data_IF_656692715450
#
_entry.id   IF_656692715450
#
_cell.length_a   1.000
_cell.length_b   1.000
_cell.length_c   1.000
_cell.angle_alpha   90.00
_cell.angle_beta   90.00
_cell.angle_gamma   90.00
#
_symmetry.space_group_name_H-M   'P 1'
#
loop_
_entity.id
_entity.type
_entity.pdbx_description
1 polymer ?
#
# COMPACT_ATOMS: atom_id res chain seq x y z
N UNK A 1 17.73 -12.75 -9.05
CA UNK A 1 16.86 -12.26 -7.44
C UNK A 1 15.53 -11.96 -8.51
N UNK A 2 14.79 -11.87 -7.81
CA UNK A 2 13.57 -11.84 -8.35
C UNK A 2 13.12 -10.64 -7.58
N UNK A 3 11.97 -9.70 -8.66
CA UNK A 3 11.74 -8.25 -8.97
C UNK A 3 10.00 -7.65 -8.82
N UNK A 4 9.85 -6.93 -8.01
CA UNK A 4 8.53 -6.87 -9.03
C UNK A 4 8.38 -5.60 -9.51
N UNK A 5 7.85 -5.60 -11.02
CA UNK A 5 7.58 -4.76 -12.01
C UNK A 5 6.28 -3.87 -11.89
N UNK A 6 5.84 -2.47 -11.69
CA UNK A 6 5.00 -1.66 -11.16
C UNK A 6 4.76 -0.74 -12.53
N UNK A 7 3.18 -0.72 -12.64
CA UNK A 7 2.93 0.75 -13.52
C UNK A 7 1.62 1.39 -12.85
N UNK A 8 1.70 2.92 -13.24
CA UNK A 8 0.68 3.50 -12.60
C UNK A 8 0.39 4.59 -13.99
N UNK A 9 -0.90 4.00 -14.65
CA UNK A 9 -1.60 4.99 -15.54
C UNK A 9 -2.69 5.91 -15.02
N UNK A 10 -2.34 7.48 -15.17
CA UNK A 10 -3.84 8.25 -14.59
C UNK A 10 -4.17 9.28 -15.72
N UNK A 11 -5.67 8.62 -16.14
CA UNK A 11 -6.20 9.64 -17.25
C UNK A 11 -7.49 10.17 -16.24
N UNK A 12 -7.29 10.71 -15.20
CA UNK A 12 -8.49 10.81 -14.44
C UNK A 12 -8.25 12.65 -14.14
N UNK A 13 -9.72 13.27 -14.11
CA UNK A 13 -9.74 14.62 -14.23
C UNK A 13 -8.87 15.06 -12.48
N UNK A 14 -8.32 16.33 -12.70
CA UNK A 14 -7.42 17.17 -11.29
C UNK A 14 -8.11 16.57 -10.54
N UNK A 15 -9.41 17.13 -9.93
CA UNK A 15 -10.29 16.56 -8.89
C UNK A 15 -9.91 15.00 -8.13
N UNK A 16 -10.25 14.24 -8.97
CA UNK A 16 -9.64 12.77 -8.90
C UNK A 16 -7.58 12.38 -8.27
N UNK A 17 -6.91 13.41 -9.35
CA UNK A 17 -5.63 13.19 -8.92
C UNK A 17 -5.64 13.88 -7.60
N UNK A 18 -6.01 15.15 -7.44
CA UNK A 18 -5.92 15.43 -6.13
C UNK A 18 -6.02 14.42 -4.77
N UNK A 19 -7.28 14.23 -4.87
CA UNK A 19 -8.04 12.72 -4.07
C UNK A 19 -6.84 11.57 -3.91
N UNK A 20 -5.99 11.58 -4.95
CA UNK A 20 -4.97 10.77 -5.07
C UNK A 20 -3.64 11.18 -4.36
N UNK A 21 -3.36 11.90 -4.87
CA UNK A 21 -2.56 12.32 -3.97
C UNK A 21 -2.46 12.40 -2.28
N UNK A 22 -3.93 13.09 -2.10
CA UNK A 22 -4.19 13.19 -0.60
C UNK A 22 -4.36 11.68 -0.01
N UNK A 23 -4.56 10.50 -0.69
CA UNK A 23 -4.76 9.28 -0.19
C UNK A 23 -3.03 8.67 -0.13
N UNK A 24 -2.26 9.17 -0.76
CA UNK A 24 -0.84 8.62 -1.57
C UNK A 24 0.15 9.01 -0.34
N UNK A 25 -0.50 10.50 0.10
CA UNK A 25 0.43 11.03 1.27
C UNK A 25 0.27 10.87 2.68
N UNK A 26 -1.15 10.26 2.84
CA UNK A 26 -1.86 9.96 4.51
C UNK A 26 -1.21 8.28 4.37
N UNK A 27 -1.19 7.46 3.17
CA UNK A 27 -0.48 6.39 3.25
C UNK A 27 0.95 6.09 3.15
N UNK A 28 1.70 7.00 2.79
CA UNK A 28 3.29 7.11 2.85
C UNK A 28 3.50 7.38 5.12
N UNK A 29 2.76 8.41 5.43
CA UNK A 29 2.51 8.29 6.46
C UNK A 29 2.51 7.42 7.68
N UNK A 30 1.69 6.42 7.68
CA UNK A 30 1.19 5.33 7.97
C UNK A 30 2.38 4.24 7.96
N UNK A 31 2.65 4.08 6.43
CA UNK A 31 3.82 3.58 6.53
C UNK A 31 5.35 4.04 6.97
N UNK A 32 5.69 5.21 7.04
CA UNK A 32 6.42 5.79 7.51
C UNK A 32 6.30 5.49 9.23
N UNK A 33 5.64 5.35 9.93
CA UNK A 33 5.30 4.85 11.22
C UNK A 33 5.39 3.51 11.93
N UNK A 34 4.90 2.92 10.68
CA UNK A 34 4.62 1.56 10.66
C UNK A 34 6.39 0.81 10.76
N UNK A 35 6.95 1.82 10.44
CA UNK A 35 8.50 1.67 10.05
C UNK A 35 9.11 1.85 11.04
N UNK A 36 9.36 2.50 11.10
CA UNK A 36 9.43 3.45 12.60
C UNK A 36 9.32 2.87 13.56
N UNK A 37 8.32 2.11 14.09
CA UNK A 37 7.87 1.09 15.39
C UNK A 37 8.60 -0.05 15.75
N UNK A 38 9.04 -0.23 13.82
CA UNK A 38 9.62 -1.53 13.80
C UNK A 38 10.96 -2.04 13.78
N UNK A 39 11.68 -0.49 13.91
CA UNK A 39 13.05 -0.49 14.04
C UNK A 39 13.43 -0.34 12.71
N UNK A 40 12.86 -0.72 11.41
CA UNK A 40 13.09 -1.29 10.11
C UNK A 40 13.79 0.08 9.31
N UNK A 41 15.18 -0.43 9.02
CA UNK A 41 15.81 0.31 7.98
C UNK A 41 16.26 -0.42 6.58
N UNK A 42 15.53 -0.24 5.34
CA UNK A 42 15.28 -0.54 4.11
C UNK A 42 15.88 0.64 3.46
N UNK A 43 16.27 0.12 2.04
CA UNK A 43 16.72 1.12 1.12
C UNK A 43 15.64 1.61 0.66
N UNK A 44 16.08 3.27 0.77
CA UNK A 44 14.63 3.74 0.01
C UNK A 44 14.16 3.90 -1.21
N UNK A 45 13.15 3.34 -1.39
CA UNK A 45 13.03 3.05 -2.84
C UNK A 45 12.30 4.67 -3.80
N UNK A 46 12.95 4.78 -4.58
CA UNK A 46 13.31 6.14 -5.12
C UNK A 46 12.04 6.50 -5.75
N UNK A 47 10.49 5.65 -6.18
CA UNK A 47 9.52 6.00 -6.93
C UNK A 47 8.62 6.40 -6.05
N UNK A 48 8.74 6.50 -4.47
CA UNK A 48 8.02 7.38 -3.27
C UNK A 48 7.81 8.85 -4.03
N UNK A 49 8.67 9.33 -3.97
CA UNK A 49 8.82 11.32 -4.79
C UNK A 49 8.20 11.10 -6.30
N UNK A 50 8.82 10.01 -6.75
CA UNK A 50 7.92 10.40 -8.06
C UNK A 50 6.83 10.31 -8.39
N UNK A 51 5.49 9.32 -7.74
CA UNK A 51 4.43 9.50 -7.91
C UNK A 51 4.15 10.34 -7.14
N UNK A 52 4.27 10.46 -5.86
CA UNK A 52 3.86 11.84 -5.07
C UNK A 52 3.60 13.64 -5.77
N UNK A 53 5.08 13.56 -6.20
CA UNK A 53 5.05 15.07 -7.23
C UNK A 53 4.60 14.74 -8.41
N UNK A 54 4.00 14.00 -9.24
CA UNK A 54 3.28 13.50 -10.36
C UNK A 54 2.15 14.05 -10.28
N UNK A 55 1.61 13.25 -9.06
CA UNK A 55 0.38 13.49 -8.17
C UNK A 55 -0.59 14.90 -8.11
N UNK A 56 1.15 15.80 -7.05
CA UNK A 56 0.87 17.33 -7.12
C UNK A 56 0.25 18.01 -8.36
N UNK A 57 0.66 17.55 -9.90
CA UNK A 57 0.37 18.67 -10.70
C UNK A 57 -0.86 18.31 -11.41
N UNK A 58 -1.68 17.50 -10.63
CA UNK A 58 -3.15 17.69 -10.97
C UNK A 58 -3.59 17.25 -12.87
N UNK A 59 -2.54 16.26 -13.20
CA UNK A 59 -2.28 16.16 -14.58
C UNK A 59 -2.12 14.82 -14.88
N UNK A 60 -2.95 14.10 -15.55
CA UNK A 60 -3.20 12.79 -15.94
C UNK A 60 -1.11 12.71 -16.11
N UNK A 61 -0.41 11.16 -15.85
CA UNK A 61 0.58 10.71 -16.03
C UNK A 61 0.67 9.43 -15.79
N UNK A 62 1.62 8.77 -17.06
CA UNK A 62 2.12 7.11 -16.99
C UNK A 62 3.74 7.02 -16.48
N UNK A 63 3.65 6.20 -15.30
CA UNK A 63 4.84 6.20 -14.80
C UNK A 63 5.25 4.50 -14.85
N UNK A 64 6.08 4.30 -14.44
CA UNK A 64 6.58 2.51 -14.49
C UNK A 64 8.22 2.54 -13.48
N UNK A 65 8.31 1.47 -12.83
CA UNK A 65 9.50 1.29 -12.63
C UNK A 65 9.68 -0.32 -12.00
N UNK A 66 10.53 -0.17 -11.01
CA UNK A 66 10.77 -1.78 -10.28
C UNK A 66 10.91 -1.39 -8.67
N UNK A 67 10.43 -2.53 -7.74
CA UNK A 67 10.52 -2.92 -6.88
C UNK A 67 11.38 -4.47 -6.16
N UNK A 68 12.72 -3.69 -5.92
CA UNK A 68 13.37 -4.82 -5.01
C UNK A 68 13.27 -5.79 -3.92
N UNK A 69 13.80 -7.29 -3.34
CA UNK A 69 13.72 -7.13 -2.18
C UNK A 69 14.07 -6.10 -0.88
N UNK A 70 15.31 -5.46 -1.26
CA UNK A 70 16.12 -4.33 -0.20
C UNK A 70 15.43 -3.20 0.09
N UNK A 71 14.39 -2.60 -0.67
CA UNK A 71 13.25 -1.80 -0.92
C UNK A 71 12.07 -2.19 0.27
N UNK A 72 12.24 -3.64 0.66
CA UNK A 72 10.67 -3.79 1.55
C UNK A 72 9.58 -4.07 0.98
N UNK A 73 8.48 -4.38 1.50
CA UNK A 73 7.49 -4.92 1.19
C UNK A 73 6.53 -3.45 0.89
N UNK A 74 6.91 -2.26 1.83
CA UNK A 74 6.13 -0.95 1.87
C UNK A 74 5.91 -0.89 0.56
N UNK A 75 6.72 -0.26 -0.42
CA UNK A 75 6.29 -0.16 -1.49
C UNK A 75 4.83 -0.80 -2.78
N UNK A 76 5.11 -2.25 -2.08
CA UNK A 76 3.86 -2.98 -2.53
C UNK A 76 2.66 -2.79 -2.26
N UNK A 77 2.79 -2.97 -0.53
CA UNK A 77 1.55 -2.29 -0.28
C UNK A 77 1.29 -1.22 -0.67
N UNK A 78 1.64 -0.04 -0.91
CA UNK A 78 1.38 1.02 -1.24
C UNK A 78 0.35 1.41 -2.63
N UNK A 79 1.20 1.11 -3.81
CA UNK A 79 0.63 0.46 -4.56
C UNK A 79 -0.62 -0.63 -4.63
N UNK A 80 -0.28 -1.35 -3.92
CA UNK A 80 -1.75 -2.36 -3.81
C UNK A 80 -2.80 -1.84 -3.12
N UNK A 81 -2.77 -0.50 -2.30
CA UNK A 81 -3.47 -0.05 -1.74
C UNK A 81 -4.34 1.26 -2.38
N UNK A 82 -3.36 1.61 -3.41
CA UNK A 82 -4.08 2.63 -4.68
C UNK A 82 -4.56 1.82 -5.94
N UNK A 83 -3.97 0.74 -6.30
CA UNK A 83 -5.40 0.04 -6.98
C UNK A 83 -6.42 -0.51 -6.51
N UNK A 84 -6.78 -1.05 -5.04
CA UNK A 84 -7.93 -1.32 -4.26
C UNK A 84 -8.65 -0.01 -4.07
N UNK A 85 -8.19 1.18 -4.17
CA UNK A 85 -8.93 1.86 -3.94
C UNK A 85 -9.66 2.33 -5.03
N UNK A 86 -9.13 2.06 -6.24
CA UNK A 86 -10.32 2.04 -8.14
C UNK A 86 -10.64 3.31 -7.91
N UNK A 87 -9.97 4.47 -7.83
CA UNK A 87 -9.91 5.64 -7.95
C UNK A 87 -10.59 5.42 -9.81
N UNK A 88 -11.30 6.32 -10.21
CA UNK A 88 -11.62 6.51 -11.49
C UNK A 88 -10.85 7.17 -12.26
N UNK A 89 -10.52 6.19 -13.50
CA UNK A 89 -9.35 6.96 -14.74
C UNK A 89 -8.05 6.63 -14.26
N UNK A 90 -7.63 5.91 -13.07
CA UNK A 90 -6.28 5.48 -12.25
C UNK A 90 -6.07 3.73 -12.62
N UNK A 91 -5.24 3.27 -13.29
CA UNK A 91 -5.20 2.16 -13.59
C UNK A 91 -3.68 1.82 -12.73
N UNK A 92 -3.87 0.53 -12.16
CA UNK A 92 -2.54 0.45 -11.30
C UNK A 92 -2.36 -1.35 -11.53
N UNK A 93 -1.21 -1.63 -12.38
CA UNK A 93 -0.89 -2.64 -13.00
C UNK A 93 0.82 -3.24 -12.18
N UNK A 94 0.92 -4.27 -10.91
CA UNK A 94 2.03 -4.96 -10.87
C UNK A 94 2.22 -6.63 -11.00
N UNK A 95 2.91 -6.37 -11.05
CA UNK A 95 3.44 -8.02 -12.29
C UNK A 95 4.73 -8.90 -11.43
N UNK A 96 4.81 -9.72 -11.15
CA UNK A 96 6.16 -10.31 -11.24
C UNK A 96 7.34 -10.60 -12.06
N UNK A 97 8.33 -10.82 -11.84
CA UNK A 97 8.81 -11.43 -12.96
C UNK A 97 8.87 -12.03 -14.01
N UNK A 98 8.22 -13.26 -13.23
CA UNK A 98 6.83 -14.63 -14.09
C UNK A 98 5.96 -14.09 -14.99
N UNK A 99 5.72 -13.05 -14.77
CA UNK A 99 4.83 -12.00 -15.67
C UNK A 99 2.69 -12.46 -14.85
N UNK A 100 2.57 -12.84 -13.52
CA UNK A 100 2.09 -12.53 -12.57
C UNK A 100 1.58 -11.40 -12.30
N UNK A 101 0.32 -11.18 -12.45
CA UNK A 101 -0.36 -9.88 -11.94
C UNK A 101 -0.74 -10.12 -10.38
N UNK A 102 -0.15 -9.02 -9.78
CA UNK A 102 -0.49 -8.99 -7.85
C UNK A 102 -2.13 -8.99 -8.09
N UNK A 103 -2.82 -9.48 -6.55
CA UNK A 103 -4.30 -9.34 -6.63
C UNK A 103 -4.15 -8.29 -5.34
N UNK A 104 -4.96 -7.58 -5.24
CA UNK A 104 -5.55 -6.76 -4.17
C UNK A 104 -6.08 -7.66 -3.03
N UNK A 105 -6.20 -8.91 -2.64
CA UNK A 105 -5.87 -9.80 -2.13
C UNK A 105 -5.09 -10.23 -1.40
N UNK A 106 -4.59 -9.73 -0.09
CA UNK A 106 -3.34 -10.02 0.44
C UNK A 106 -3.27 -11.47 0.81
N UNK A 107 -4.20 -12.08 1.27
CA UNK A 107 -4.21 -13.44 1.45
C UNK A 107 -3.98 -14.79 0.44
N UNK A 108 -4.22 -14.39 -0.96
CA UNK A 108 -3.60 -14.77 -2.26
C UNK A 108 -2.30 -14.87 -2.50
N UNK A 109 -1.26 -13.65 -2.05
CA UNK A 109 -0.12 -13.07 -2.20
C UNK A 109 1.17 -13.46 -1.04
N UNK A 110 0.75 -14.86 -1.17
CA UNK A 110 1.67 -15.37 -0.11
C UNK A 110 3.33 -15.70 -0.59
N UNK A 111 3.24 -15.57 -2.14
CA UNK A 111 4.60 -15.81 -2.78
C UNK A 111 5.54 -14.68 -2.68
N UNK A 112 4.35 -13.52 -2.86
CA UNK A 112 4.85 -12.07 -2.82
C UNK A 112 5.69 -11.20 -1.45
N UNK A 113 4.57 -11.89 -0.39
CA UNK A 113 5.11 -11.84 1.18
C UNK A 113 6.18 -12.32 1.53
N UNK A 114 6.39 -13.93 0.62
CA UNK A 114 7.93 -14.04 1.14
C UNK A 114 9.27 -13.40 0.39
N UNK A 115 8.96 -12.77 -0.88
CA UNK A 115 9.42 -12.44 -1.25
C UNK A 115 10.58 -11.30 -0.89
N UNK A 116 9.92 -10.74 -0.14
CA UNK A 116 9.82 -9.66 1.18
C UNK A 116 10.94 -9.74 2.30
N UNK A 117 10.80 -11.60 2.13
CA UNK A 117 10.74 -12.36 3.82
C UNK A 117 9.86 -11.83 4.87
N UNK A 118 8.41 -11.26 4.73
CA UNK A 118 7.76 -11.17 5.54
C UNK A 118 6.38 -12.00 5.69
N UNK A 119 5.24 -11.80 6.43
CA UNK A 119 4.34 -12.61 6.35
C UNK A 119 3.20 -11.78 6.83
N UNK A 120 1.81 -12.37 6.26
CA UNK A 120 0.71 -11.44 6.69
C UNK A 120 0.16 -11.10 8.00
N UNK A 121 1.02 -11.82 9.41
CA UNK A 121 1.00 -11.09 10.82
C UNK A 121 1.88 -9.98 10.46
N UNK A 122 2.58 -10.12 10.43
CA UNK A 122 3.67 -8.90 10.70
C UNK A 122 2.90 -7.97 9.78
N UNK A 123 2.72 -7.32 8.34
CA UNK A 123 2.31 -6.72 8.08
C UNK A 123 0.86 -6.38 8.16
N UNK A 124 -0.04 -7.18 9.22
CA UNK A 124 -1.63 -6.76 9.02
C UNK A 124 -1.85 -5.39 10.06
N UNK A 125 -0.97 -4.82 10.77
CA UNK A 125 -1.09 -3.45 11.90
C UNK A 125 -1.38 -2.48 10.06
N UNK A 126 -0.09 -2.36 9.21
CA UNK A 126 0.04 -1.78 7.96
C UNK A 126 -0.82 -1.82 7.17
N UNK A 127 -1.44 -2.81 7.09
CA UNK A 127 -2.12 -2.91 5.83
C UNK A 127 -3.59 -2.98 6.18
N UNK A 128 -4.14 -3.41 7.27
CA UNK A 128 -5.36 -2.40 8.18
C UNK A 128 -5.68 -0.98 7.84
N UNK A 129 -4.36 -0.48 8.18
CA UNK A 129 -4.28 0.90 8.36
C UNK A 129 -4.38 1.69 7.09
N UNK A 130 -3.89 1.07 5.75
CA UNK A 130 -3.88 1.55 4.42
C UNK A 130 -5.56 1.13 3.80
N UNK A 131 -6.20 0.05 4.42
CA UNK A 131 -7.74 -0.16 4.12
C UNK A 131 -7.44 -1.79 2.79
N UNK A 132 -6.49 -2.18 3.46
CA UNK A 132 -5.71 -3.28 2.51
C UNK A 132 -6.92 -5.08 3.46
N UNK A 133 -6.72 -4.47 4.21
CA UNK A 133 -6.89 -5.75 5.22
C UNK A 133 -8.32 -5.11 6.24
N UNK A 134 -9.49 -5.71 6.55
CA UNK A 134 -10.41 -5.56 7.48
C UNK A 134 -9.74 -5.41 9.00
N UNK A 135 -9.79 -4.39 9.49
CA UNK A 135 -9.55 -4.33 10.95
C UNK A 135 -9.68 -5.58 11.52
N UNK A 136 -8.50 -5.92 12.56
CA UNK A 136 -8.93 -7.42 13.51
C UNK A 136 -10.01 -6.85 14.83
N UNK A 137 -11.52 -6.95 14.96
CA UNK A 137 -12.36 -7.10 15.75
C UNK A 137 -11.41 -7.23 17.32
N UNK A 138 -10.73 -6.88 18.15
CA UNK A 138 -10.46 -7.06 19.44
C UNK A 138 -12.39 -7.14 20.31
N UNK A 139 -12.77 -8.13 20.12
CA UNK A 139 -14.17 -8.76 20.67
C UNK A 139 -13.57 -7.99 22.43
N UNK A 140 -12.68 -7.94 22.67
CA UNK A 140 -12.26 -7.99 24.61
C UNK A 140 -12.35 -6.80 24.46
N UNK A 141 -11.85 -5.63 23.94
CA UNK A 141 -12.00 -4.51 23.76
C UNK A 141 -13.44 -3.97 23.69
N UNK A 142 -13.67 -4.10 22.98
CA UNK A 142 -15.62 -4.23 22.22
C UNK A 142 -16.35 -4.34 23.39
N UNK A 143 -16.16 -5.62 23.93
CA UNK A 143 -17.19 -5.77 25.42
C UNK A 143 -16.76 -5.09 26.23
N UNK A 144 -15.30 -5.01 26.88
CA UNK A 144 -14.85 -3.84 27.75
C UNK A 144 -15.68 -2.33 27.88
N UNK A 145 -15.98 -2.12 26.62
CA UNK A 145 -16.80 -0.98 26.39
C UNK A 145 -18.39 -1.07 26.66
N UNK A 146 -18.68 -2.42 26.55
CA UNK A 146 -20.18 -2.07 26.82
C UNK A 146 -20.34 -3.02 28.31
N UNK A 147 -19.69 -2.91 29.49
CA UNK A 147 -20.13 -2.84 30.59
C UNK A 147 -19.61 -1.85 31.69
N UNK A 148 -19.45 -0.41 30.92
CA UNK A 148 -19.48 0.61 31.71
C UNK A 148 -20.24 1.31 31.45
N UNK A 149 -21.72 1.00 30.29
CA UNK A 149 -23.23 1.87 30.02
C UNK A 149 -24.34 1.49 31.27
N UNK A 150 -23.76 0.36 32.40
CA UNK A 150 -25.63 -0.06 33.19
C UNK A 150 -25.22 -0.11 34.59
N UNK A 151 -24.15 0.74 35.14
CA UNK A 151 -24.16 1.21 36.41
C UNK A 151 -23.85 2.55 36.60
#
# INVERSE_FOLDING_TARGET
MSVLYWQVECRAPQPVVFAVNHALHQWRSCIDRWQQDLGLSYVRWPDWDSLLRLSEIGRGFDTSGQIHPEHGIAPWLWLTALKKAGFVGIDVGIVTDASRETSTNLHQESEVLQLFGTDLMQIRPVAEALGLLLPSLDLVAALGEMDSDWF
#
